data_IF_814573348813
#
_entry.id   IF_814573348813
#
_cell.length_a   1.000
_cell.length_b   1.000
_cell.length_c   1.000
_cell.angle_alpha   90.00
_cell.angle_beta   90.00
_cell.angle_gamma   90.00
#
_symmetry.space_group_name_H-M   'P 1'
#
loop_
_entity.id
_entity.type
_entity.pdbx_description
1 polymer ?
#
# COMPACT_ATOMS: atom_id res chain seq x y z
N UNK A 1 -20.31 -15.60 14.53
CA UNK A 1 -20.07 -15.24 13.72
C UNK A 1 -19.60 -16.21 12.61
N UNK A 2 -20.40 -16.36 11.36
CA UNK A 2 -20.37 -17.49 10.82
C UNK A 2 -19.33 -17.17 9.71
N UNK A 3 -17.72 -17.51 9.69
CA UNK A 3 -16.95 -17.45 8.69
C UNK A 3 -17.19 -18.05 7.46
N UNK A 4 -16.96 -17.11 6.22
CA UNK A 4 -17.43 -17.98 4.72
C UNK A 4 -16.36 -18.92 4.84
N UNK A 5 -17.00 -20.14 4.56
CA UNK A 5 -16.30 -21.33 4.11
C UNK A 5 -16.72 -21.71 2.63
N UNK A 6 -15.46 -21.59 1.93
CA UNK A 6 -15.40 -22.42 0.47
C UNK A 6 -14.74 -23.17 0.46
N UNK A 7 -14.98 -24.37 -0.46
CA UNK A 7 -14.70 -25.65 -0.36
C UNK A 7 -14.72 -26.10 -1.97
N UNK A 8 -12.85 -26.30 -2.50
CA UNK A 8 -12.79 -26.53 -3.93
C UNK A 8 -12.19 -27.89 -3.92
N UNK A 9 -12.73 -28.45 -4.54
CA UNK A 9 -12.27 -30.12 -5.39
C UNK A 9 -11.03 -29.71 -6.40
N UNK A 10 -9.92 -30.62 -5.93
CA UNK A 10 -8.66 -30.32 -6.71
C UNK A 10 -8.94 -31.42 -7.75
N UNK A 11 -9.40 -31.01 -9.07
CA UNK A 11 -9.27 -32.45 -10.13
C UNK A 11 -8.14 -32.93 -10.05
N UNK A 12 -7.73 -34.08 -11.13
CA UNK A 12 -7.00 -35.01 -11.67
C UNK A 12 -6.07 -34.04 -12.66
N UNK A 13 -6.67 -33.39 -13.37
CA UNK A 13 -6.12 -32.20 -14.47
C UNK A 13 -5.52 -31.34 -13.76
N UNK A 14 -5.84 -30.76 -12.77
CA UNK A 14 -4.96 -29.42 -11.92
C UNK A 14 -3.94 -30.30 -10.88
N UNK A 15 -3.40 -31.63 -10.96
CA UNK A 15 -2.09 -32.46 -10.63
C UNK A 15 -0.95 -31.27 -10.49
N UNK A 16 -0.25 -31.15 -9.75
CA UNK A 16 1.37 -30.47 -9.46
C UNK A 16 1.03 -29.12 -10.25
N UNK A 17 -0.08 -28.24 -9.95
CA UNK A 17 -0.51 -26.56 -10.20
C UNK A 17 0.22 -26.64 -8.51
N UNK A 18 0.47 -25.55 -8.48
CA UNK A 18 0.70 -24.60 -7.08
C UNK A 18 -0.67 -24.39 -6.33
N UNK A 19 -0.94 -24.81 -5.00
CA UNK A 19 -1.93 -24.19 -4.72
C UNK A 19 -1.99 -23.00 -4.22
N UNK A 20 -1.13 -21.47 -4.31
CA UNK A 20 -1.36 -20.55 -4.38
C UNK A 20 -2.04 -19.96 -5.80
N UNK A 21 -1.62 -21.13 -6.34
CA UNK A 21 -2.41 -20.12 -8.40
C UNK A 21 -3.42 -20.80 -8.23
N UNK A 22 -3.77 -22.22 -7.79
CA UNK A 22 -5.03 -22.30 -8.04
C UNK A 22 -6.38 -22.25 -7.26
N UNK A 23 -6.17 -21.80 -5.95
CA UNK A 23 -7.13 -20.95 -4.87
C UNK A 23 -7.31 -19.60 -5.78
N UNK A 24 -6.21 -18.82 -6.26
CA UNK A 24 -6.55 -17.57 -6.88
C UNK A 24 -7.19 -17.27 -8.39
N UNK A 25 -7.25 -18.62 -8.59
CA UNK A 25 -7.78 -18.97 -9.74
C UNK A 25 -9.13 -19.58 -9.99
N UNK A 26 -9.64 -20.10 -8.62
CA UNK A 26 -11.04 -20.32 -8.41
C UNK A 26 -11.86 -19.45 -7.39
N UNK A 27 -10.95 -18.59 -6.97
CA UNK A 27 -12.01 -17.73 -6.15
C UNK A 27 -11.00 -16.29 -6.14
N UNK A 28 -12.32 -15.21 -6.92
CA UNK A 28 -11.91 -13.90 -7.57
C UNK A 28 -11.27 -13.00 -6.50
N UNK A 29 -12.03 -13.38 -5.17
CA UNK A 29 -11.89 -12.10 -4.14
C UNK A 29 -10.31 -12.57 -3.44
N UNK A 30 -9.37 -13.82 -3.25
CA UNK A 30 -8.12 -14.23 -3.20
C UNK A 30 -7.41 -13.93 -4.10
N UNK A 31 -6.29 -12.93 -3.67
CA UNK A 31 -4.70 -12.62 -4.11
C UNK A 31 -3.88 -13.94 -3.99
N UNK A 32 -2.74 -14.23 -4.02
CA UNK A 32 -1.82 -14.95 -3.57
C UNK A 32 -1.13 -14.10 -2.40
N UNK A 33 -1.31 -13.18 -2.31
CA UNK A 33 -0.39 -12.49 -1.14
C UNK A 33 -1.47 -12.63 -0.21
N UNK A 34 -3.27 -12.60 -0.02
CA UNK A 34 -4.22 -12.86 0.82
C UNK A 34 -4.32 -14.52 1.31
N UNK A 35 -4.20 -15.25 0.22
CA UNK A 35 -3.61 -16.54 0.21
C UNK A 35 -2.76 -16.73 1.53
N UNK A 36 -1.60 -16.71 1.52
CA UNK A 36 -0.56 -16.55 2.06
C UNK A 36 -0.65 -16.52 3.78
N UNK A 37 -1.70 -15.09 3.83
CA UNK A 37 -2.01 -15.07 5.08
C UNK A 37 -3.26 -16.02 5.80
N UNK A 38 -3.98 -16.06 4.93
CA UNK A 38 -4.51 -16.96 5.31
C UNK A 38 -4.59 -18.37 5.79
N UNK A 39 -3.19 -18.99 4.97
CA UNK A 39 -2.30 -20.00 5.31
C UNK A 39 -1.89 -20.03 6.87
N UNK A 40 -1.10 -18.69 6.61
CA UNK A 40 -0.37 -18.58 7.94
C UNK A 40 -1.11 -18.51 8.88
N UNK A 41 -1.96 -17.96 8.97
CA UNK A 41 -3.52 -17.89 10.28
C UNK A 41 -4.08 -19.54 10.76
N UNK A 42 -3.61 -19.99 9.35
CA UNK A 42 -4.84 -21.43 9.93
C UNK A 42 -5.99 -21.58 9.47
N UNK A 43 -5.95 -20.49 8.40
CA UNK A 43 -7.42 -20.71 8.05
C UNK A 43 -7.74 -21.14 6.82
N UNK A 44 -6.79 -21.73 5.89
CA UNK A 44 -6.77 -22.67 5.04
C UNK A 44 -6.24 -24.12 5.28
N UNK A 45 -7.27 -24.97 4.80
CA UNK A 45 -6.39 -26.82 4.73
C UNK A 45 -6.67 -27.23 3.68
N UNK A 46 -5.58 -28.50 3.52
CA UNK A 46 -5.52 -29.37 2.43
C UNK A 46 -6.23 -30.63 2.82
N UNK A 47 -7.14 -31.69 2.73
CA UNK A 47 -7.53 -33.06 3.25
C UNK A 47 -7.46 -32.40 4.76
N UNK A 48 -7.45 -31.63 5.18
CA UNK A 48 -8.24 -31.28 6.75
C UNK A 48 -6.59 -30.96 7.63
N UNK A 49 -5.87 -30.36 6.91
CA UNK A 49 -4.33 -30.10 7.54
C UNK A 49 -3.50 -29.13 6.94
N UNK A 50 -3.97 -28.08 8.35
CA UNK A 50 -3.33 -26.85 7.87
C UNK A 50 -1.67 -26.35 8.05
N UNK A 51 -0.96 -26.73 8.18
CA UNK A 51 0.49 -27.13 8.05
C UNK A 51 0.66 -27.28 6.64
N UNK A 52 0.42 -26.35 5.62
CA UNK A 52 0.58 -26.52 4.49
C UNK A 52 1.47 -25.37 4.06
N UNK A 53 2.06 -24.96 2.50
CA UNK A 53 2.94 -24.00 2.08
C UNK A 53 1.80 -23.74 0.83
N UNK A 54 1.89 -22.37 0.96
CA UNK A 54 1.37 -21.62 -0.38
C UNK A 54 1.65 -21.90 -1.92
N UNK A 55 3.12 -22.29 -2.00
CA UNK A 55 3.76 -22.38 -2.98
C UNK A 55 3.69 -24.51 -3.66
N UNK A 56 2.69 -25.20 -2.18
CA UNK A 56 3.31 -26.77 -2.55
C UNK A 56 1.89 -27.21 -3.72
N UNK A 57 2.61 -28.20 -4.47
CA UNK A 57 2.16 -28.72 -5.67
C UNK A 57 0.40 -29.46 -4.92
N UNK A 58 -0.32 -29.66 -5.75
CA UNK A 58 -1.59 -30.73 -5.44
C UNK A 58 -1.16 -32.14 -5.96
N UNK A 59 -2.02 -32.60 -5.57
CA UNK A 59 -1.99 -34.41 -6.15
C UNK A 59 -2.70 -34.53 -7.04
N UNK A 60 -3.94 -33.97 -6.60
CA UNK A 60 -5.07 -34.26 -7.73
C UNK A 60 -6.20 -34.99 -6.25
N UNK A 61 -7.48 -34.79 -6.62
CA UNK A 61 -8.49 -35.21 -5.52
C UNK A 61 -8.10 -35.20 -4.52
N UNK A 62 -7.87 -33.82 -4.45
CA UNK A 62 -7.57 -33.24 -3.15
C UNK A 62 -9.07 -32.32 -2.80
N UNK A 63 -9.11 -32.01 -1.18
CA UNK A 63 -10.13 -31.17 -0.91
C UNK A 63 -9.32 -30.20 -0.31
N UNK A 64 -9.95 -28.76 -0.83
CA UNK A 64 -9.37 -27.58 -0.17
C UNK A 64 -10.42 -26.73 0.37
N UNK A 65 -10.47 -26.47 1.64
CA UNK A 65 -10.97 -25.75 2.63
C UNK A 65 -10.45 -24.28 2.78
N UNK A 66 -11.24 -23.35 2.41
CA UNK A 66 -10.64 -21.88 2.12
C UNK A 66 -11.68 -21.29 3.34
N UNK A 67 -11.62 -20.77 4.73
CA UNK A 67 -11.97 -20.24 5.58
C UNK A 67 -11.41 -18.68 5.50
N UNK A 68 -13.04 -17.47 5.01
CA UNK A 68 -12.38 -16.14 4.82
C UNK A 68 -12.93 -15.46 6.21
N UNK A 69 -12.20 -15.19 6.99
CA UNK A 69 -12.29 -14.28 7.94
C UNK A 69 -13.43 -12.41 7.81
N UNK A 70 -14.52 -12.60 8.59
CA UNK A 70 -15.06 -11.34 8.12
C UNK A 70 -13.73 -10.35 8.49
N UNK A 71 -13.96 -9.43 7.94
CA UNK A 71 -12.71 -8.29 7.97
C UNK A 71 -12.84 -7.75 9.31
N UNK A 72 -11.99 -7.72 10.08
CA UNK A 72 -11.33 -7.29 11.33
C UNK A 72 -11.25 -5.65 10.91
N UNK A 73 -12.84 -5.58 11.48
CA UNK A 73 -13.21 -3.94 11.62
C UNK A 73 -12.07 -3.71 12.17
N UNK A 74 -11.17 -2.58 11.67
CA UNK A 74 -9.72 -2.02 12.83
C UNK A 74 -10.45 -0.74 13.04
N UNK A 75 -11.26 -0.75 14.04
CA UNK A 75 -11.71 0.34 14.72
C UNK A 75 -10.59 1.46 14.59
N UNK A 76 -10.16 2.14 13.72
CA UNK A 76 -9.56 3.14 13.81
C UNK A 76 -10.34 4.54 14.76
N UNK A 77 -9.62 4.68 16.15
CA UNK A 77 -10.46 5.58 17.01
C UNK A 77 -9.87 7.02 16.58
N UNK A 78 -10.98 8.02 16.24
CA UNK A 78 -10.45 9.48 16.37
C UNK A 78 -9.61 9.96 17.14
N UNK A 79 -8.76 10.54 16.60
CA UNK A 79 -7.81 11.08 18.11
C UNK A 79 -7.04 12.34 17.68
N UNK A 80 -7.26 13.55 18.89
CA UNK A 80 -7.42 14.77 18.97
C UNK A 80 -5.79 15.03 19.39
N UNK A 81 -5.41 14.51 17.24
CA UNK A 81 -4.23 14.91 17.07
C UNK A 81 -3.58 16.75 15.93
N UNK A 82 -3.45 17.41 16.22
CA UNK A 82 -3.23 18.78 15.73
C UNK A 82 -2.80 18.59 14.12
N UNK A 83 -4.07 18.92 13.04
CA UNK A 83 -3.44 18.72 11.74
C UNK A 83 -3.48 20.14 11.23
N UNK A 84 -2.08 20.34 9.86
CA UNK A 84 -2.00 21.45 9.67
C UNK A 84 -2.14 21.21 7.97
N UNK A 85 -3.66 22.17 7.79
CA UNK A 85 -4.34 22.10 7.08
C UNK A 85 -4.11 23.53 6.32
N UNK A 86 -3.79 23.11 4.86
CA UNK A 86 -3.13 23.75 4.29
C UNK A 86 -4.18 24.74 2.94
N UNK A 87 -4.87 23.49 2.57
CA UNK A 87 -6.20 24.11 1.80
C UNK A 87 -7.33 23.07 1.71
N UNK A 88 -8.50 23.84 2.61
CA UNK A 88 -9.88 22.84 2.30
C UNK A 88 -10.84 23.63 1.50
N UNK A 89 -12.01 22.62 0.68
CA UNK A 89 -13.07 23.48 0.24
C UNK A 89 -13.74 22.09 0.54
N UNK A 90 -15.08 22.09 0.21
CA UNK A 90 -16.37 21.07 0.06
C UNK A 90 -15.99 19.80 -0.69
N UNK A 91 -14.88 19.69 -1.65
CA UNK A 91 -14.41 18.13 -2.52
C UNK A 91 -13.33 17.91 -1.39
N UNK A 92 -12.35 18.50 -1.61
CA UNK A 92 -10.76 18.30 -1.13
C UNK A 92 -10.47 18.84 0.29
N UNK A 93 -9.38 18.71 1.12
CA UNK A 93 -8.52 19.16 1.81
C UNK A 93 -7.23 18.85 1.59
N UNK A 94 -5.94 19.66 1.77
CA UNK A 94 -4.75 19.26 1.68
C UNK A 94 -3.96 19.57 2.94
N UNK A 95 -3.59 18.74 3.44
CA UNK A 95 -2.89 18.13 4.35
C UNK A 95 -0.61 18.56 4.81
N UNK A 96 -0.56 19.15 5.37
CA UNK A 96 1.23 19.28 5.38
C UNK A 96 1.40 18.36 6.34
N UNK A 97 1.23 17.14 6.25
CA UNK A 97 1.91 15.98 6.96
C UNK A 97 3.21 16.35 7.67
N UNK A 98 3.48 16.13 9.06
CA UNK A 98 4.46 16.07 9.65
C UNK A 98 5.60 15.02 9.27
N UNK A 99 6.89 15.37 9.78
CA UNK A 99 7.65 13.48 9.85
C UNK A 99 7.10 12.95 10.85
N UNK A 100 7.61 11.81 10.64
CA UNK A 100 7.56 10.74 11.75
C UNK A 100 5.72 10.29 11.96
N UNK A 101 5.15 10.86 11.11
CA UNK A 101 3.45 10.38 11.55
C UNK A 101 3.20 9.33 10.00
N UNK A 102 2.91 8.24 10.41
CA UNK A 102 2.12 7.37 9.81
C UNK A 102 1.24 7.70 8.71
N UNK A 103 0.82 7.57 7.88
CA UNK A 103 -0.38 7.90 7.34
C UNK A 103 -1.83 7.21 7.60
N UNK A 104 -1.89 6.00 7.60
CA UNK A 104 -2.86 5.08 8.30
C UNK A 104 -2.85 3.95 8.97
N UNK A 105 -3.34 3.21 9.90
CA UNK A 105 -3.42 2.17 10.55
C UNK A 105 -2.26 1.45 9.88
N UNK A 106 -1.42 0.54 10.35
CA UNK A 106 -0.59 -0.62 9.89
C UNK A 106 0.28 -1.38 11.07
N UNK A 107 0.34 -2.53 10.97
CA UNK A 107 0.53 -3.64 11.99
C UNK A 107 2.07 -2.48 12.53
N UNK A 108 2.20 -2.88 13.83
CA UNK A 108 3.11 -2.05 14.76
C UNK A 108 2.66 -0.27 14.62
N UNK A 109 1.77 0.29 14.33
CA UNK A 109 1.45 2.03 14.37
C UNK A 109 -0.18 1.77 14.00
N UNK A 110 -0.89 1.20 15.02
CA UNK A 110 -2.39 1.32 15.23
C UNK A 110 -2.91 2.63 15.53
N UNK A 111 -1.92 3.65 16.32
CA UNK A 111 -2.60 4.98 17.08
C UNK A 111 -2.00 5.90 16.65
N UNK A 112 -1.74 7.15 16.34
CA UNK A 112 -0.83 8.01 16.29
C UNK A 112 -1.06 8.46 14.90
N UNK A 113 -1.64 7.78 13.74
CA UNK A 113 -1.73 8.49 12.39
C UNK A 113 -2.66 9.77 12.10
N UNK A 114 -2.34 9.68 10.57
CA UNK A 114 -3.16 10.83 9.89
C UNK A 114 -4.54 10.52 10.09
N UNK A 115 -4.98 9.49 9.93
CA UNK A 115 -6.38 8.85 9.26
C UNK A 115 -6.74 8.82 10.57
N UNK A 116 -6.29 9.02 11.98
CA UNK A 116 -6.72 8.94 13.30
C UNK A 116 -6.91 10.38 13.93
N UNK A 117 -6.07 11.28 13.36
CA UNK A 117 -6.13 12.87 13.33
C UNK A 117 -7.65 13.12 12.32
N UNK A 118 -7.31 13.20 10.89
CA UNK A 118 -8.81 12.87 9.93
C UNK A 118 -9.40 13.10 10.68
N UNK A 119 -10.35 12.05 11.21
CA UNK A 119 -11.20 11.19 11.57
C UNK A 119 -11.89 12.20 12.93
N UNK A 120 -10.99 12.82 13.54
CA UNK A 120 -11.42 14.15 14.88
C UNK A 120 -11.55 14.73 14.78
N UNK A 121 -10.64 15.72 13.13
CA UNK A 121 -10.77 17.07 13.48
C UNK A 121 -11.67 17.27 12.11
N UNK A 122 -12.00 15.98 11.25
CA UNK A 122 -12.91 16.30 9.76
C UNK A 122 -14.14 15.33 9.81
N UNK A 123 -15.11 16.13 9.70
CA UNK A 123 -17.02 15.43 9.67
C UNK A 123 -17.33 14.76 8.70
N UNK A 124 -16.62 15.80 7.60
CA UNK A 124 -16.94 15.51 6.32
C UNK A 124 -16.12 14.93 5.03
N UNK A 125 -15.97 13.19 4.97
CA UNK A 125 -14.70 12.63 4.40
C UNK A 125 -15.57 11.56 3.55
N UNK A 126 -14.85 11.50 2.56
CA UNK A 126 -15.23 10.13 1.73
C UNK A 126 -15.27 8.84 2.15
N UNK A 127 -16.54 7.85 1.85
CA UNK A 127 -16.62 6.73 2.87
C UNK A 127 -16.15 5.65 1.62
N UNK A 128 -15.54 5.90 0.43
CA UNK A 128 -15.42 4.40 -0.80
C UNK A 128 -14.76 3.49 0.12
N UNK A 129 -13.44 3.75 0.45
CA UNK A 129 -12.46 2.82 1.82
C UNK A 129 -12.77 2.77 3.34
N UNK A 130 -13.85 2.62 3.23
CA UNK A 130 -14.51 2.45 4.63
C UNK A 130 -14.06 3.51 6.03
N UNK A 131 -14.52 3.24 6.96
CA UNK A 131 -13.49 3.54 8.25
C UNK A 131 -12.27 3.33 8.19
N UNK A 132 -11.48 2.65 7.77
CA UNK A 132 -10.23 1.99 7.75
C UNK A 132 -9.02 3.14 6.63
N UNK A 133 -9.60 3.85 5.80
CA UNK A 133 -8.95 5.05 5.04
C UNK A 133 -9.95 5.91 4.51
N UNK A 134 -10.67 7.04 5.58
CA UNK A 134 -11.89 7.65 4.80
C UNK A 134 -10.66 8.69 3.90
N UNK A 135 -11.26 9.06 2.80
CA UNK A 135 -10.65 9.99 1.56
C UNK A 135 -9.38 9.87 1.46
N UNK A 136 -8.31 9.04 2.03
CA UNK A 136 -6.92 8.95 1.54
C UNK A 136 -7.06 7.98 0.27
N UNK A 137 -6.49 8.88 -1.17
CA UNK A 137 -6.08 9.00 -2.37
C UNK A 137 -4.60 8.06 -2.58
N UNK A 138 -4.09 9.29 -1.48
CA UNK A 138 -2.23 8.61 -1.77
C UNK A 138 -1.53 8.59 -0.41
N UNK A 139 -0.39 8.13 -0.46
CA UNK A 139 0.31 8.67 1.05
C UNK A 139 1.80 8.64 0.54
N UNK A 140 2.12 9.37 1.68
CA UNK A 140 3.78 9.78 1.89
C UNK A 140 4.31 8.52 3.15
N UNK A 141 5.58 8.30 3.10
CA UNK A 141 6.19 7.84 3.80
C UNK A 141 6.36 7.82 5.79
N UNK A 142 6.52 7.31 6.53
CA UNK A 142 6.46 7.91 7.63
C UNK A 142 6.97 9.07 7.97
N UNK A 143 8.73 8.98 7.77
CA UNK A 143 9.72 9.86 7.43
C UNK A 143 9.86 11.44 6.66
N UNK A 144 8.68 11.30 5.64
CA UNK A 144 8.29 11.87 4.71
C UNK A 144 7.20 13.08 4.95
N UNK A 145 7.88 14.45 5.46
CA UNK A 145 7.12 15.52 5.60
C UNK A 145 6.41 16.31 4.23
N UNK A 146 5.40 16.35 4.05
CA UNK A 146 4.67 17.22 3.11
C UNK A 146 3.44 17.22 2.93
N UNK A 147 2.76 17.49 1.64
CA UNK A 147 1.16 17.95 1.28
C UNK A 147 0.75 16.53 0.95
N UNK A 148 -0.41 16.17 1.64
CA UNK A 148 -1.16 14.90 1.41
C UNK A 148 -2.82 15.40 0.94
N UNK A 149 -3.60 15.11 -0.07
CA UNK A 149 -4.90 15.30 -0.45
C UNK A 149 -5.73 14.64 0.12
N UNK A 150 -6.77 14.73 0.85
CA UNK A 150 -7.59 14.13 1.23
C UNK A 150 -8.92 14.39 0.62
N UNK A 151 -9.43 13.22 -0.19
CA UNK A 151 -10.96 13.45 -0.12
C UNK A 151 -11.91 13.47 0.87
N UNK A 152 -13.04 14.65 0.52
CA UNK A 152 -14.25 14.97 1.59
C UNK A 152 -15.81 14.51 1.03
N UNK A 153 -15.64 13.78 -0.23
CA UNK A 153 -16.46 13.21 -0.42
C UNK A 153 -16.21 11.84 -1.80
N UNK A 154 -17.46 11.23 -2.22
CA UNK A 154 -16.73 10.13 -3.06
C UNK A 154 -16.48 10.68 -4.36
N UNK A 155 -17.18 11.41 -5.04
CA UNK A 155 -17.09 12.11 -6.49
C UNK A 155 -15.89 12.49 -6.63
N UNK A 156 -15.05 13.21 -5.53
CA UNK A 156 -13.75 13.88 -5.63
C UNK A 156 -12.76 12.55 -5.18
N UNK A 157 -13.25 11.26 -4.24
CA UNK A 157 -12.18 10.66 -4.38
C UNK A 157 -11.96 9.82 -5.72
N UNK A 158 -13.16 9.54 -6.38
CA UNK A 158 -12.84 8.67 -7.69
C UNK A 158 -12.20 9.28 -8.63
N UNK A 159 -12.35 10.59 -8.66
CA UNK A 159 -11.65 11.92 -9.42
C UNK A 159 -9.78 11.74 -8.99
N UNK A 160 -9.78 11.87 -8.10
CA UNK A 160 -8.57 11.90 -7.48
C UNK A 160 -7.35 10.49 -7.60
N UNK A 161 -8.66 9.79 -7.54
CA UNK A 161 -7.71 8.61 -7.65
C UNK A 161 -7.45 8.17 -9.57
N UNK A 162 -8.46 8.50 -9.94
CA UNK A 162 -7.97 8.40 -11.73
C UNK A 162 -6.70 9.28 -11.63
N UNK A 163 -6.79 10.99 -11.52
CA UNK A 163 -5.77 11.84 -11.37
C UNK A 163 -4.47 10.96 -11.08
N UNK A 164 -4.13 9.93 -9.71
CA UNK A 164 -3.50 9.86 -9.26
C UNK A 164 -2.80 8.28 -10.29
N UNK A 165 -3.98 8.01 -11.02
CA UNK A 165 -3.43 6.57 -11.40
C UNK A 165 -2.77 6.97 -13.27
N UNK A 166 -2.98 7.73 -13.26
CA UNK A 166 -3.33 8.60 -15.01
C UNK A 166 -1.75 9.25 -14.84
N UNK A 167 -1.60 9.59 -13.55
CA UNK A 167 -0.34 10.55 -13.73
C UNK A 167 -0.45 11.83 -14.08
N UNK A 168 -1.80 12.71 -13.75
CA UNK A 168 -1.96 13.67 -13.98
C UNK A 168 -1.59 14.80 -13.14
N UNK A 169 -1.25 14.04 -12.18
CA UNK A 169 -0.73 14.95 -10.65
C UNK A 169 0.52 14.94 -10.20
N UNK A 170 1.31 16.26 -11.02
CA UNK A 170 3.02 16.17 -10.10
C UNK A 170 3.18 16.41 -9.30
N UNK A 171 4.29 15.87 -8.70
CA UNK A 171 4.72 15.24 -7.79
C UNK A 171 5.74 16.08 -7.19
N UNK A 172 6.61 16.46 -7.11
CA UNK A 172 7.74 17.59 -6.63
C UNK A 172 8.12 17.12 -5.21
N UNK A 173 9.42 16.37 -4.72
CA UNK A 173 10.00 16.68 -3.74
C UNK A 173 11.19 17.20 -3.07
N UNK A 174 11.47 17.94 -2.01
CA UNK A 174 12.67 18.31 -1.97
C UNK A 174 13.86 17.54 -1.23
N UNK A 175 14.65 16.78 -1.68
CA UNK A 175 15.71 15.87 -0.56
C UNK A 175 17.11 16.63 -0.79
N UNK A 176 17.88 16.16 0.50
CA UNK A 176 18.71 16.62 1.14
C UNK A 176 19.86 15.28 0.83
N UNK A 177 20.61 15.39 -0.55
CA UNK A 177 21.60 13.87 -0.71
C UNK A 177 22.54 14.26 0.32
N UNK A 178 23.40 12.69 0.32
CA UNK A 178 24.70 12.61 0.61
C UNK A 178 25.67 12.72 -0.46
N UNK A 179 27.29 13.47 -0.36
CA UNK A 179 27.85 14.32 -1.35
C UNK A 179 27.42 15.30 -2.31
N UNK A 180 28.19 15.25 -3.19
CA UNK A 180 28.08 16.56 -4.40
C UNK A 180 27.55 15.85 -5.48
N UNK A 181 26.40 16.25 -5.57
CA UNK A 181 25.80 15.96 -7.18
C UNK A 181 26.28 16.97 -7.86
N UNK A 182 26.91 16.28 -9.46
CA UNK A 182 28.11 16.90 -10.24
C UNK A 182 27.44 17.88 -11.55
N UNK A 183 26.51 17.10 -11.54
CA UNK A 183 25.24 17.92 -12.94
C UNK A 183 24.43 18.14 -11.98
N UNK A 184 24.00 19.61 -12.79
CA UNK A 184 22.65 20.65 -12.48
C UNK A 184 21.37 19.63 -12.31
N UNK A 185 20.95 18.69 -13.21
CA UNK A 185 19.85 17.90 -13.29
C UNK A 185 20.06 16.88 -13.85
N UNK A 186 19.36 16.15 -14.14
CA UNK A 186 19.32 14.76 -14.87
C UNK A 186 17.83 13.52 -14.26
N UNK A 187 18.07 12.74 -15.14
CA UNK A 187 17.27 11.74 -15.19
C UNK A 187 17.70 10.32 -14.76
N UNK A 188 16.67 9.78 -13.53
CA UNK A 188 17.16 8.71 -13.16
C UNK A 188 16.03 7.52 -13.72
N UNK A 189 16.30 6.34 -14.40
CA UNK A 189 15.31 5.56 -14.71
C UNK A 189 15.68 4.24 -14.31
N UNK A 190 15.18 2.95 -13.24
CA UNK A 190 15.69 2.50 -12.85
C UNK A 190 14.40 1.75 -12.47
N UNK A 191 14.22 -0.01 -12.12
CA UNK A 191 13.44 -1.09 -11.94
C UNK A 191 13.47 -1.29 -10.38
N UNK A 192 12.23 -1.07 -10.13
CA UNK A 192 12.43 -0.70 -8.02
C UNK A 192 11.42 -2.45 -7.82
N UNK A 193 12.09 -3.07 -7.51
CA UNK A 193 11.09 -4.18 -6.71
C UNK A 193 12.07 -4.39 -5.41
N UNK A 194 11.00 -5.70 -4.66
CA UNK A 194 11.63 -6.00 -3.49
C UNK A 194 12.77 -7.67 -3.57
N UNK A 195 13.42 -6.24 -2.99
CA UNK A 195 15.07 -7.46 -2.67
C UNK A 195 14.83 -8.93 -2.06
N UNK A 196 15.59 -10.08 -3.05
CA UNK A 196 15.62 -11.09 -3.20
C UNK A 196 15.83 -11.86 -1.21
N UNK A 197 16.75 -11.43 -1.26
CA UNK A 197 16.92 -11.82 0.48
C UNK A 197 16.57 -11.15 1.64
N UNK A 198 16.24 -10.23 1.13
CA UNK A 198 15.45 -9.32 2.86
C UNK A 198 14.13 -8.15 1.90
N UNK A 199 13.15 -9.68 1.57
CA UNK A 199 11.71 -8.85 1.19
C UNK A 199 11.21 -7.51 1.56
N UNK A 200 11.55 -7.64 2.71
CA UNK A 200 11.04 -6.37 3.44
C UNK A 200 11.61 -5.22 3.13
N UNK A 201 12.42 -5.20 2.24
CA UNK A 201 13.27 -4.12 1.74
C UNK A 201 13.03 -3.84 -0.05
N UNK A 202 12.82 -2.45 -0.87
CA UNK A 202 12.64 -1.75 -1.96
C UNK A 202 14.69 -2.13 -2.16
N UNK A 203 14.37 -2.63 -3.73
CA UNK A 203 16.08 -2.28 -4.10
C UNK A 203 15.51 -1.92 -5.74
N UNK A 204 16.64 -1.29 -6.59
CA UNK A 204 17.02 -1.47 -7.99
C UNK A 204 17.12 -3.01 -8.26
N UNK A 205 16.39 -3.65 -9.47
CA UNK A 205 16.69 -5.17 -9.97
C UNK A 205 16.15 -4.76 -11.47
N UNK A 206 16.60 -6.49 -11.51
CA UNK A 206 16.76 -6.41 -13.46
C UNK A 206 15.30 -6.79 -13.26
N UNK A 207 14.71 -7.63 -12.79
CA UNK A 207 13.52 -8.23 -13.08
C UNK A 207 12.62 -8.15 -11.93
N UNK A 208 11.21 -8.29 -12.26
CA UNK A 208 10.35 -8.54 -11.53
C UNK A 208 10.04 -7.26 -10.51
N UNK A 209 9.96 -6.21 -10.95
CA UNK A 209 10.24 -4.52 -10.68
C UNK A 209 8.95 -3.73 -11.10
N UNK A 210 8.97 -2.73 -10.76
CA UNK A 210 8.18 -1.45 -11.43
C UNK A 210 9.29 -0.57 -12.04
N UNK A 211 9.48 0.11 -13.23
CA UNK A 211 9.66 1.23 -13.50
C UNK A 211 9.83 2.41 -12.84
N UNK A 212 10.52 2.86 -12.17
CA UNK A 212 10.65 4.22 -11.51
C UNK A 212 11.37 5.13 -12.09
N UNK A 213 11.04 6.50 -12.42
CA UNK A 213 11.85 7.52 -13.25
C UNK A 213 11.47 8.49 -11.85
N UNK A 214 12.48 9.21 -12.25
CA UNK A 214 13.02 10.59 -11.24
C UNK A 214 13.59 11.45 -12.39
N UNK A 215 13.32 12.82 -12.16
CA UNK A 215 13.79 14.01 -12.94
C UNK A 215 14.15 14.82 -11.46
N UNK A 216 15.56 14.88 -11.43
CA UNK A 216 16.02 15.85 -10.51
C UNK A 216 16.89 17.12 -10.59
N UNK A 217 17.01 18.13 -10.07
CA UNK A 217 17.28 19.91 -10.56
C UNK A 217 18.54 19.74 -9.15
N UNK A 218 19.29 20.62 -9.45
CA UNK A 218 20.33 20.56 -7.76
C UNK A 218 19.53 22.07 -7.65
N UNK A 219 19.67 22.33 -6.43
CA UNK A 219 18.99 23.68 -6.06
C UNK A 219 20.26 24.34 -5.20
N UNK A 220 21.01 23.44 -4.28
CA UNK A 220 21.89 24.43 -3.83
C UNK A 220 23.21 23.08 -3.10
N UNK A 221 24.53 23.34 -3.24
CA UNK A 221 25.50 22.73 -2.91
C UNK A 221 26.25 22.98 -1.28
N UNK A 222 26.02 22.06 -0.92
CA UNK A 222 26.94 22.06 0.85
C UNK A 222 28.32 21.11 0.56
N UNK A 223 29.39 20.86 1.83
CA UNK A 223 29.89 20.88 1.71
C UNK A 223 30.57 18.55 1.52
N UNK A 224 29.19 18.70 2.18
CA UNK A 224 28.82 17.51 2.13
C UNK A 224 27.73 16.30 1.65
N UNK A 225 26.68 18.03 1.36
CA UNK A 225 25.85 17.65 1.35
C UNK A 225 24.80 18.41 -0.13
N UNK A 226 23.85 18.02 -1.30
CA UNK A 226 23.19 18.29 -1.92
C UNK A 226 21.70 18.87 -1.90
N UNK A 227 20.84 19.86 -1.91
CA UNK A 227 19.73 19.77 -1.94
C UNK A 227 18.95 19.93 -3.47
N UNK A 228 18.35 18.83 -3.59
CA UNK A 228 17.86 18.75 -4.84
C UNK A 228 16.49 18.86 -5.03
N UNK A 229 15.99 19.12 -5.61
CA UNK A 229 14.25 18.94 -6.29
C UNK A 229 14.23 17.77 -7.31
N UNK A 230 12.84 16.92 -6.94
CA UNK A 230 12.90 15.70 -7.32
C UNK A 230 11.28 15.97 -7.86
N UNK A 231 10.82 15.21 -8.99
CA UNK A 231 9.69 15.22 -9.84
C UNK A 231 9.68 14.11 -10.11
N UNK A 232 8.51 13.21 -9.56
CA UNK A 232 8.09 12.07 -10.06
C UNK A 232 7.48 11.36 -11.12
N UNK A 233 7.70 10.36 -11.65
CA UNK A 233 6.64 10.27 -13.05
C UNK A 233 5.72 8.97 -12.65
#
# INVERSE_FOLDING_TARGET
MEKEEIVLEVMVEDKGKRLDSFVSENIEEITRSYLQTLIDDGNVSVEGKTKIKAGQKLKGNEIIKVCIPEPEELDVVPENIPIDIVYEDKYLLVINKSANMVVHPAPGNYTGTLVNAILYNIKDLSSINGVIRPGIVHRLDKDTSGLIVVAKNDDAHVKLVDMFKDKTIKKTYLAIVKGSVSKEEGRIETIIGRKKKKRKKMAVVEKNGKIAISNYKVLDRGLKHTLVQVDIE
#
